data_IF_465785762423
#
_entry.id   IF_465785762423
#
_cell.length_a   1.000
_cell.length_b   1.000
_cell.length_c   1.000
_cell.angle_alpha   90.00
_cell.angle_beta   90.00
_cell.angle_gamma   90.00
#
_symmetry.space_group_name_H-M   'P 1'
#
loop_
_entity.id
_entity.type
_entity.pdbx_description
1 polymer ?
#
# COMPACT_ATOMS: atom_id res chain seq x y z
N UNK A 1 -28.67 -3.05 3.06
CA UNK A 1 -27.59 -2.09 1.09
C UNK A 1 -27.23 -0.62 1.63
N UNK A 2 -28.88 0.08 1.60
CA UNK A 2 -28.80 1.79 2.02
C UNK A 2 -27.69 2.29 2.72
N UNK A 3 -27.55 1.67 4.14
CA UNK A 3 -26.74 1.95 5.04
C UNK A 3 -25.05 1.74 4.77
N UNK A 4 -24.66 0.87 4.24
CA UNK A 4 -23.35 0.57 4.26
C UNK A 4 -22.61 0.97 3.06
N UNK A 5 -23.13 1.80 1.78
CA UNK A 5 -23.65 2.20 1.23
C UNK A 5 -22.70 3.95 1.13
N UNK A 6 -23.90 4.14 2.27
CA UNK A 6 -24.04 5.91 2.94
C UNK A 6 -22.42 5.61 3.65
N UNK A 7 -22.02 4.92 4.70
CA UNK A 7 -21.16 4.53 5.20
C UNK A 7 -20.05 4.63 4.66
N UNK A 8 -19.57 4.19 4.10
CA UNK A 8 -18.15 4.17 2.84
C UNK A 8 -18.04 5.38 2.21
N UNK A 9 -19.13 6.00 2.16
CA UNK A 9 -19.36 7.16 0.90
C UNK A 9 -19.08 8.73 1.76
N UNK A 10 -18.71 7.96 3.24
CA UNK A 10 -18.71 9.54 3.89
C UNK A 10 -17.21 8.57 4.45
N UNK A 11 -16.85 7.87 5.02
CA UNK A 11 -15.56 7.78 4.73
C UNK A 11 -14.60 8.04 3.77
N UNK A 12 -14.76 7.82 2.61
CA UNK A 12 -14.31 7.97 0.81
C UNK A 12 -14.34 9.67 0.83
N UNK A 13 -15.14 10.00 1.27
CA UNK A 13 -15.08 11.76 1.59
C UNK A 13 -14.25 12.33 2.20
N UNK A 14 -14.43 11.30 3.69
CA UNK A 14 -13.45 12.20 4.83
C UNK A 14 -11.94 12.03 4.07
N UNK A 15 -11.62 10.78 3.90
CA UNK A 15 -10.24 10.46 3.57
C UNK A 15 -9.42 10.09 2.26
N UNK A 16 -10.55 10.79 1.17
CA UNK A 16 -10.33 11.28 -0.09
C UNK A 16 -8.76 11.12 -0.60
N UNK A 17 -8.52 12.24 -0.05
CA UNK A 17 -6.92 12.19 0.22
C UNK A 17 -5.86 11.33 -0.26
N UNK A 18 -6.15 10.40 0.80
CA UNK A 18 -5.23 9.77 1.28
C UNK A 18 -5.49 8.39 0.41
N UNK A 19 -6.60 7.73 0.28
CA UNK A 19 -6.74 6.76 -0.73
C UNK A 19 -6.48 7.10 -1.83
N UNK A 20 -6.54 8.66 -2.80
CA UNK A 20 -6.28 8.82 -3.87
C UNK A 20 -4.35 8.76 -3.39
N UNK A 21 -3.43 9.10 -3.02
CA UNK A 21 -2.48 8.90 -2.74
C UNK A 21 -2.44 7.44 -2.83
N UNK A 22 -2.44 6.88 -1.78
CA UNK A 22 -2.33 5.31 -2.07
C UNK A 22 -2.55 4.59 -3.76
N UNK A 23 -3.76 5.09 -4.20
CA UNK A 23 -3.94 4.36 -5.44
C UNK A 23 -3.00 4.92 -6.61
N UNK A 24 -2.16 6.35 -6.33
CA UNK A 24 -1.75 7.05 -7.04
C UNK A 24 -0.41 6.28 -7.09
N UNK A 25 0.16 5.68 -5.68
CA UNK A 25 1.28 5.33 -5.45
C UNK A 25 1.25 3.83 -5.62
N UNK A 26 -0.03 3.46 -5.96
CA UNK A 26 0.05 2.09 -6.17
C UNK A 26 0.29 1.75 -7.75
N UNK A 27 -0.30 2.69 -8.89
CA UNK A 27 -0.61 3.07 -9.99
C UNK A 27 1.08 2.98 -10.23
N UNK A 28 1.68 3.75 -9.86
CA UNK A 28 3.04 4.46 -9.93
C UNK A 28 4.45 3.44 -9.73
N UNK A 29 3.78 1.94 -8.71
CA UNK A 29 4.62 1.01 -8.32
C UNK A 29 4.86 0.31 -9.52
N UNK A 30 3.14 -0.24 -9.87
CA UNK A 30 3.10 -0.89 -10.99
C UNK A 30 3.76 -0.59 -12.31
N UNK A 31 3.40 0.42 -12.64
CA UNK A 31 4.36 1.08 -13.51
C UNK A 31 5.76 0.79 -13.68
N UNK A 32 6.16 1.20 -12.67
CA UNK A 32 7.94 1.48 -12.30
C UNK A 32 8.06 -0.34 -12.62
N UNK A 33 7.61 -1.02 -11.76
CA UNK A 33 7.97 -2.42 -11.58
C UNK A 33 7.91 -2.98 -13.14
N UNK A 34 7.10 -2.78 -14.18
CA UNK A 34 7.19 -3.24 -15.45
C UNK A 34 8.01 -2.44 -16.34
N UNK A 35 8.27 -0.95 -15.78
CA UNK A 35 9.66 -0.60 -16.78
C UNK A 35 10.49 -1.09 -16.86
N UNK A 36 10.98 -1.30 -15.48
CA UNK A 36 11.98 -1.90 -15.00
C UNK A 36 12.56 -3.23 -15.08
N UNK A 37 11.25 -3.97 -15.16
CA UNK A 37 11.93 -5.51 -15.53
C UNK A 37 12.80 -6.19 -15.99
N UNK A 38 13.27 -7.20 -15.49
CA UNK A 38 14.34 -7.80 -15.58
C UNK A 38 15.77 -7.22 -15.33
N UNK A 39 15.56 -6.07 -14.60
CA UNK A 39 16.76 -5.23 -13.99
C UNK A 39 16.38 -5.32 -12.25
N UNK A 40 17.42 -6.54 -12.29
CA UNK A 40 16.95 -6.88 -10.68
C UNK A 40 17.02 -6.16 -9.72
N UNK A 41 18.19 -5.38 -9.40
CA UNK A 41 18.18 -4.48 -8.36
C UNK A 41 17.43 -3.44 -8.67
N UNK A 42 17.33 -2.13 -9.47
CA UNK A 42 15.81 -1.57 -9.14
C UNK A 42 14.50 -2.58 -9.44
N UNK A 43 14.13 -3.46 -9.44
CA UNK A 43 13.05 -3.99 -9.18
C UNK A 43 13.11 -4.72 -7.67
N UNK A 44 14.22 -4.41 -6.86
CA UNK A 44 14.69 -4.90 -5.52
C UNK A 44 14.46 -3.49 -4.95
N UNK A 45 15.03 -2.11 -4.94
CA UNK A 45 14.60 -0.88 -4.63
C UNK A 45 13.24 -0.26 -4.79
N UNK A 46 12.79 -0.34 -5.97
CA UNK A 46 11.18 0.02 -6.14
C UNK A 46 10.27 -0.94 -5.61
N UNK A 47 10.28 -2.32 -5.23
CA UNK A 47 10.11 -3.03 -4.10
C UNK A 47 10.07 -2.63 -2.65
N UNK A 48 11.16 -2.38 -2.63
CA UNK A 48 11.35 -2.15 -0.88
C UNK A 48 11.11 -0.25 -0.94
N UNK A 49 11.04 0.45 -1.79
CA UNK A 49 10.31 1.89 -1.73
C UNK A 49 8.84 1.61 -1.85
N UNK A 50 8.29 0.79 -2.23
CA UNK A 50 6.40 0.86 -2.53
C UNK A 50 6.58 0.03 -0.89
N UNK A 51 7.00 -0.79 -0.55
CA UNK A 51 6.70 -1.86 0.81
C UNK A 51 7.14 -0.34 2.31
N UNK A 52 7.72 0.16 2.02
CA UNK A 52 8.13 1.42 3.21
C UNK A 52 6.64 2.36 3.07
N UNK A 53 6.63 2.82 1.91
CA UNK A 53 5.31 3.79 1.35
C UNK A 53 4.15 3.40 2.00
N UNK A 54 3.96 1.94 1.82
CA UNK A 54 2.92 1.39 2.25
C UNK A 54 2.54 1.63 3.96
N UNK A 55 3.90 1.03 4.25
CA UNK A 55 3.75 1.32 5.87
C UNK A 55 3.78 2.50 6.31
N UNK A 56 4.36 3.82 5.88
CA UNK A 56 4.34 4.84 6.54
C UNK A 56 2.55 5.25 6.16
N UNK A 57 2.49 5.31 4.88
CA UNK A 57 0.83 5.34 4.27
C UNK A 57 -0.42 4.74 5.77
N UNK A 58 0.21 3.24 5.85
CA UNK A 58 -0.75 2.62 7.33
C UNK A 58 -0.70 3.34 8.59
N UNK A 59 0.41 3.97 8.61
CA UNK A 59 0.41 4.44 9.42
C UNK A 59 0.12 5.73 9.76
N UNK A 60 0.26 6.60 8.91
CA UNK A 60 -0.55 7.66 9.11
C UNK A 60 -2.12 8.43 8.67
N UNK A 61 -2.32 7.31 8.02
CA UNK A 61 -4.39 7.00 8.21
C UNK A 61 -4.52 6.67 9.56
N UNK A 62 -4.26 5.83 10.07
CA UNK A 62 -5.02 5.52 11.20
C UNK A 62 -4.18 6.23 11.82
N UNK A 63 -2.85 7.28 12.27
CA UNK A 63 -3.22 8.26 13.21
C UNK A 63 -4.08 8.98 13.19
N UNK A 64 -4.57 9.46 11.96
CA UNK A 64 -5.60 10.30 11.63
C UNK A 64 -6.82 10.12 12.16
N UNK A 65 -7.10 8.41 12.17
CA UNK A 65 -8.23 7.98 12.67
C UNK A 65 -8.42 8.10 13.49
N UNK A 66 -7.56 8.14 14.80
CA UNK A 66 -7.53 7.73 16.14
C UNK A 66 -7.11 6.38 16.47
N UNK A 67 -6.92 5.73 15.12
CA UNK A 67 -7.35 4.15 15.33
C UNK A 67 -5.73 3.75 15.85
N UNK A 68 -4.66 4.38 15.15
CA UNK A 68 -3.22 3.91 15.83
C UNK A 68 -3.45 2.45 16.90
N UNK A 69 -3.36 1.24 16.42
CA UNK A 69 -2.55 0.24 17.38
C UNK A 69 -1.60 -0.21 17.04
N UNK A 70 -0.59 -1.03 17.48
CA UNK A 70 0.31 -1.75 17.59
C UNK A 70 0.20 -2.98 16.78
N UNK A 71 -0.83 -3.80 16.94
CA UNK A 71 -1.50 -4.93 15.80
C UNK A 71 -1.77 -4.76 14.40
N UNK A 72 -1.78 -3.18 14.28
CA UNK A 72 -2.72 -2.72 13.49
C UNK A 72 -0.60 -2.61 12.58
N UNK A 73 -0.35 -1.87 12.70
CA UNK A 73 1.21 -1.67 12.38
C UNK A 73 2.08 -2.74 12.17
N UNK A 74 1.73 -3.78 12.83
CA UNK A 74 2.06 -5.09 12.66
C UNK A 74 1.97 -5.88 11.58
N UNK A 75 0.24 -5.89 11.26
CA UNK A 75 -0.62 -6.17 10.06
C UNK A 75 -0.01 -5.79 8.70
N UNK A 76 -0.09 -4.74 8.94
CA UNK A 76 0.76 -3.67 7.93
C UNK A 76 2.18 -3.86 7.38
N UNK A 77 3.21 -4.18 8.49
CA UNK A 77 4.34 -5.25 7.92
C UNK A 77 3.89 -6.48 7.80
N UNK A 78 3.54 -7.06 7.83
CA UNK A 78 3.51 -8.73 7.38
C UNK A 78 2.92 -8.29 6.00
N UNK A 79 1.44 -7.71 5.91
CA UNK A 79 0.89 -7.71 4.68
C UNK A 79 1.71 -7.00 3.36
N UNK A 80 2.69 -5.99 3.82
CA UNK A 80 4.10 -5.94 3.10
C UNK A 80 4.65 -6.96 2.85
N UNK A 81 5.24 -7.56 3.74
CA UNK A 81 6.44 -8.20 3.43
C UNK A 81 6.01 -9.58 2.69
N UNK A 82 4.55 -10.27 2.85
CA UNK A 82 4.04 -10.88 2.28
C UNK A 82 3.86 -10.54 0.45
N UNK A 83 3.54 -9.36 0.17
CA UNK A 83 3.37 -8.74 -0.98
C UNK A 83 4.91 -8.55 -1.79
N UNK A 84 6.05 -8.61 -0.72
CA UNK A 84 7.10 -8.54 -1.09
C UNK A 84 7.81 -9.56 -1.67
N UNK A 85 7.46 -10.82 -1.01
CA UNK A 85 8.14 -12.27 -1.13
C UNK A 85 7.45 -12.57 -2.03
N UNK A 86 6.02 -12.51 -2.56
CA UNK A 86 5.38 -13.41 -3.64
C UNK A 86 5.89 -12.58 -4.88
N UNK A 87 5.80 -11.14 -4.80
CA UNK A 87 6.06 -10.64 -6.04
C UNK A 87 7.53 -10.99 -6.47
N UNK A 88 8.64 -11.04 -5.49
CA UNK A 88 9.88 -11.45 -5.98
C UNK A 88 9.74 -12.85 -6.39
N UNK A 89 9.24 -13.96 -6.16
CA UNK A 89 8.73 -15.17 -6.16
C UNK A 89 8.66 -15.27 -7.91
N UNK A 90 7.54 -14.08 -8.17
CA UNK A 90 6.86 -13.98 -9.48
C UNK A 90 7.45 -13.77 -10.56
N UNK A 91 8.48 -12.73 -10.31
CA UNK A 91 9.41 -11.86 -11.25
C UNK A 91 10.60 -12.57 -11.31
N UNK A 92 11.33 -12.86 -10.01
CA UNK A 92 12.11 -13.92 -10.40
C UNK A 92 12.29 -15.37 -10.67
N UNK A 93 11.44 -16.11 -11.29
CA UNK A 93 11.45 -17.62 -11.55
C UNK A 93 13.11 -17.41 -11.74
#
# INVERSE_FOLDING_TARGET
MKYLTNHFKKEIQSHTFDYLLLITGGIFFLVAVNVFKGERLLEFIILLAFTSFYIIWGIYHHIIEDSLHLKIVIEYILIAFTILFLLKIIIFP
#
